data_IF_066438115431
#
_entry.id   IF_066438115431
#
_cell.length_a   1.000
_cell.length_b   1.000
_cell.length_c   1.000
_cell.angle_alpha   90.00
_cell.angle_beta   90.00
_cell.angle_gamma   90.00
#
_symmetry.space_group_name_H-M   'P 1'
#
loop_
_entity.id
_entity.type
_entity.pdbx_description
1 polymer ?
#
# COMPACT_ATOMS: atom_id res chain seq x y z
N UNK A 1 -19.53 12.93 50.32
CA UNK A 1 -17.99 12.98 49.51
C UNK A 1 -18.30 12.26 48.44
N UNK A 2 -18.92 13.05 47.32
CA UNK A 2 -18.96 12.25 46.18
C UNK A 2 -17.53 11.89 45.63
N UNK A 3 -16.78 11.16 45.65
CA UNK A 3 -15.39 10.55 44.99
C UNK A 3 -15.86 10.77 43.66
N UNK A 4 -14.89 11.63 43.29
CA UNK A 4 -15.01 12.57 41.74
C UNK A 4 -14.79 10.71 40.75
N UNK A 5 -15.55 10.62 40.28
CA UNK A 5 -15.08 9.28 38.76
C UNK A 5 -13.90 9.23 38.25
N UNK A 6 -13.73 10.67 37.59
CA UNK A 6 -12.29 10.75 36.90
C UNK A 6 -10.80 10.56 38.11
N UNK A 7 -11.37 11.30 39.17
CA UNK A 7 -9.74 11.11 40.61
C UNK A 7 -9.83 9.21 40.47
N UNK A 8 -10.71 8.70 41.16
CA UNK A 8 -11.34 7.36 41.39
C UNK A 8 -10.31 6.30 40.10
N UNK A 9 -10.84 6.72 38.76
CA UNK A 9 -10.29 6.07 37.45
C UNK A 9 -9.21 6.39 36.99
N UNK A 10 -8.74 7.57 36.78
CA UNK A 10 -7.55 7.96 36.55
C UNK A 10 -5.96 7.97 37.61
N UNK A 11 -6.45 8.21 39.09
CA UNK A 11 -5.24 8.13 39.56
C UNK A 11 -5.47 6.83 40.48
N UNK A 12 -6.76 6.18 41.39
CA UNK A 12 -6.47 4.95 42.01
C UNK A 12 -6.54 3.87 40.70
N UNK A 13 -6.93 3.36 39.71
CA UNK A 13 -6.81 2.75 39.26
C UNK A 13 -6.05 2.26 38.17
N UNK A 14 -5.89 3.40 36.89
CA UNK A 14 -4.91 3.84 36.00
C UNK A 14 -3.24 4.05 36.81
N UNK A 15 -3.51 4.75 37.46
CA UNK A 15 -2.59 5.37 38.56
C UNK A 15 -1.38 6.07 37.64
N UNK A 16 -2.52 6.68 36.86
CA UNK A 16 -1.64 8.31 35.93
C UNK A 16 -1.27 9.41 36.90
N UNK A 17 -0.39 10.04 36.46
CA UNK A 17 0.50 10.64 37.43
C UNK A 17 -0.72 11.94 37.40
N UNK A 18 -0.53 13.02 38.18
CA UNK A 18 -1.63 14.39 37.62
C UNK A 18 -1.13 14.95 36.65
N UNK A 19 0.57 15.24 36.70
CA UNK A 19 1.03 16.12 36.15
C UNK A 19 0.82 15.57 34.51
N UNK A 20 0.62 14.34 34.00
CA UNK A 20 0.48 13.82 32.60
C UNK A 20 -1.10 14.32 32.39
N UNK A 21 -1.95 13.94 33.60
CA UNK A 21 -3.21 14.48 33.08
C UNK A 21 -3.53 15.96 32.99
N UNK A 22 -3.08 16.75 33.59
CA UNK A 22 -3.09 18.26 33.19
C UNK A 22 -2.61 18.70 31.71
N UNK A 23 -1.74 17.68 31.08
CA UNK A 23 -1.04 18.02 29.81
C UNK A 23 -2.44 18.00 28.71
N UNK A 24 -3.80 17.61 29.10
CA UNK A 24 -4.47 17.22 28.39
C UNK A 24 -5.80 18.57 29.37
N UNK A 25 -6.52 19.54 28.05
CA UNK A 25 -6.91 20.72 28.83
C UNK A 25 -8.66 20.00 28.94
N UNK A 26 -9.00 19.22 27.79
CA UNK A 26 -10.59 18.59 27.84
C UNK A 26 -11.07 17.30 28.23
N UNK A 27 -11.89 17.40 28.73
CA UNK A 27 -12.13 15.62 29.41
C UNK A 27 -12.54 14.47 27.94
N UNK A 28 -12.68 15.31 27.00
CA UNK A 28 -12.36 14.47 25.78
C UNK A 28 -10.79 14.02 25.36
N UNK A 29 -9.78 15.15 25.14
CA UNK A 29 -8.80 14.56 25.04
C UNK A 29 -7.50 13.70 26.09
N UNK A 30 -8.52 13.92 27.44
CA UNK A 30 -7.73 13.01 28.20
C UNK A 30 -8.74 11.75 28.26
N UNK A 31 -9.98 11.41 28.09
CA UNK A 31 -10.46 9.77 27.36
C UNK A 31 -9.77 9.21 26.11
N UNK A 32 -9.86 10.05 25.55
CA UNK A 32 -9.07 9.64 23.70
C UNK A 32 -7.58 9.04 23.85
N UNK A 33 -6.18 10.01 24.35
CA UNK A 33 -5.07 10.28 24.65
C UNK A 33 -4.75 9.44 25.73
N UNK A 34 -5.07 9.59 26.50
CA UNK A 34 -4.79 8.85 28.50
C UNK A 34 -5.78 7.68 28.32
N UNK A 35 -6.91 7.21 27.91
CA UNK A 35 -7.71 6.08 27.81
C UNK A 35 -7.72 4.77 26.70
N UNK A 36 -8.33 5.31 25.66
CA UNK A 36 -8.39 4.77 24.33
C UNK A 36 -7.58 4.20 23.83
N UNK A 37 -6.65 5.26 22.83
CA UNK A 37 -5.86 4.66 22.27
C UNK A 37 -4.49 3.76 23.08
N UNK A 38 -3.72 4.56 24.33
CA UNK A 38 -3.05 3.37 24.85
C UNK A 38 -3.47 2.22 25.41
N UNK A 39 -4.53 2.07 25.16
CA UNK A 39 -5.74 0.80 25.61
C UNK A 39 -5.47 0.16 24.83
N UNK A 40 -6.03 0.46 23.59
CA UNK A 40 -6.32 -0.43 22.02
C UNK A 40 -4.82 -0.59 21.76
N UNK A 41 -3.75 0.02 21.71
CA UNK A 41 -2.52 -0.52 21.69
C UNK A 41 -1.93 -1.15 22.55
N UNK A 42 -2.12 -1.14 23.75
CA UNK A 42 -2.12 -2.28 24.69
C UNK A 42 -2.70 -3.42 24.66
N UNK A 43 -3.82 -3.61 23.64
CA UNK A 43 -4.54 -4.71 23.41
C UNK A 43 -4.17 -5.45 22.21
N UNK A 44 -3.92 -4.62 21.16
CA UNK A 44 -2.91 -5.09 20.37
C UNK A 44 -2.12 -5.47 19.93
N UNK A 45 -0.98 -5.20 21.14
CA UNK A 45 0.52 -5.59 21.43
C UNK A 45 0.08 -6.60 22.65
N UNK A 46 -0.28 -7.23 23.37
CA UNK A 46 -0.58 -7.97 23.67
C UNK A 46 -1.24 -9.34 23.23
N UNK A 47 -2.33 -9.22 22.54
CA UNK A 47 -2.78 -10.04 21.55
C UNK A 47 -1.41 -10.47 20.70
N UNK A 48 -0.77 -9.30 19.97
CA UNK A 48 0.00 -9.87 18.82
C UNK A 48 1.70 -10.74 19.80
N UNK A 49 2.00 -10.48 20.87
CA UNK A 49 2.66 -11.05 21.60
C UNK A 49 2.19 -12.58 21.99
N UNK A 50 1.31 -12.38 22.97
CA UNK A 50 0.77 -13.80 22.94
C UNK A 50 0.60 -14.50 22.01
N UNK A 51 0.17 -13.99 20.80
CA UNK A 51 0.23 -15.24 19.40
C UNK A 51 1.80 -15.61 19.27
N UNK A 52 2.50 -14.38 19.55
CA UNK A 52 4.00 -14.84 18.70
C UNK A 52 4.90 -15.87 20.21
N UNK A 53 4.47 -15.53 21.41
CA UNK A 53 5.14 -16.70 21.94
C UNK A 53 4.05 -17.85 22.03
N UNK A 54 3.06 -18.14 22.79
CA UNK A 54 2.13 -18.78 22.16
C UNK A 54 1.96 -20.37 21.04
N UNK A 55 2.20 -19.82 20.10
CA UNK A 55 2.87 -20.14 18.86
C UNK A 55 4.07 -21.17 19.00
N UNK A 56 4.95 -20.31 19.42
CA UNK A 56 6.49 -21.04 19.49
C UNK A 56 7.08 -21.56 20.43
N UNK A 57 6.68 -21.46 21.94
CA UNK A 57 6.54 -22.01 23.06
C UNK A 57 5.78 -23.07 23.02
N UNK A 58 4.28 -22.99 22.77
CA UNK A 58 3.39 -24.39 23.01
C UNK A 58 3.14 -25.39 21.56
N UNK A 59 3.43 -25.03 20.93
CA UNK A 59 3.07 -24.93 19.22
C UNK A 59 1.42 -25.09 19.29
N UNK A 60 0.42 -25.61 18.33
CA UNK A 60 -0.65 -25.04 18.09
C UNK A 60 -1.65 -25.03 19.37
N UNK A 61 -1.48 -23.94 20.03
CA UNK A 61 -2.48 -24.21 20.95
C UNK A 61 -3.66 -23.27 20.33
N UNK A 62 -5.04 -24.02 20.68
CA UNK A 62 -5.93 -23.38 20.37
C UNK A 62 -6.33 -21.83 20.99
N UNK A 63 -6.85 -21.20 20.14
CA UNK A 63 -6.81 -20.07 19.70
C UNK A 63 -7.79 -19.43 20.95
N UNK A 64 -8.49 -19.56 21.74
CA UNK A 64 -9.13 -19.27 23.18
C UNK A 64 -8.01 -19.49 24.24
N UNK A 65 -7.10 -20.34 24.47
CA UNK A 65 -6.05 -20.15 25.44
C UNK A 65 -5.37 -18.83 25.33
N UNK A 66 -4.88 -18.26 24.20
CA UNK A 66 -4.27 -17.11 23.68
C UNK A 66 -5.09 -15.75 24.33
N UNK A 67 -6.30 -16.01 24.01
CA UNK A 67 -7.22 -14.57 24.28
C UNK A 67 -7.27 -14.86 26.15
N UNK A 68 -7.58 -16.11 26.57
CA UNK A 68 -7.48 -16.24 28.22
C UNK A 68 -6.02 -15.59 28.53
N UNK A 69 -5.17 -15.93 28.06
CA UNK A 69 -3.86 -15.40 28.24
C UNK A 69 -3.42 -13.96 28.62
N UNK A 70 -4.20 -13.85 27.43
CA UNK A 70 -4.24 -11.83 26.42
C UNK A 70 -4.87 -11.12 27.74
N UNK A 71 -5.88 -11.83 27.97
CA UNK A 71 -6.53 -10.73 28.95
C UNK A 71 -6.48 -10.94 30.31
N UNK A 72 -5.58 -12.03 31.12
CA UNK A 72 -5.10 -12.15 32.15
C UNK A 72 -3.82 -11.08 32.65
N UNK A 73 -2.71 -11.39 31.59
CA UNK A 73 -2.15 -10.37 31.09
C UNK A 73 -2.21 -9.08 31.17
N UNK A 74 -3.00 -8.37 30.54
CA UNK A 74 -3.87 -7.32 30.53
C UNK A 74 -4.48 -6.58 31.78
N UNK A 75 -5.19 -7.26 32.33
CA UNK A 75 -5.72 -7.30 34.18
C UNK A 75 -4.52 -6.79 34.74
N UNK A 76 -3.59 -7.63 35.11
CA UNK A 76 -2.58 -7.95 35.48
C UNK A 76 -1.35 -6.44 35.38
N UNK A 77 -1.08 -6.27 34.47
CA UNK A 77 -0.63 -4.47 34.01
C UNK A 77 -1.26 -3.90 34.04
N UNK A 78 -2.30 -3.84 34.36
CA UNK A 78 -3.72 -2.76 34.73
C UNK A 78 -3.26 -2.57 36.31
N UNK A 79 -3.88 -3.91 36.67
CA UNK A 79 -3.49 -3.57 38.54
C UNK A 79 -2.33 -3.44 38.63
N UNK A 80 -1.60 -3.87 38.75
CA UNK A 80 -0.11 -3.38 38.81
C UNK A 80 0.40 -2.00 38.50
N UNK A 81 -0.64 -1.19 37.95
CA UNK A 81 -0.23 0.28 38.00
C UNK A 81 1.05 0.50 36.72
N UNK A 82 0.88 -0.61 35.51
CA UNK A 82 2.18 -0.46 34.92
C UNK A 82 1.64 0.44 33.79
N UNK A 83 0.02 0.49 33.39
CA UNK A 83 -0.22 1.33 32.58
C UNK A 83 -0.23 2.88 32.85
N UNK A 84 -0.53 3.55 34.18
CA UNK A 84 0.17 5.11 34.34
C UNK A 84 1.65 5.49 33.99
N UNK A 85 2.18 4.18 35.27
CA UNK A 85 3.57 4.69 35.36
C UNK A 85 4.88 4.51 34.13
N UNK A 86 4.11 3.64 33.41
CA UNK A 86 5.68 2.75 32.18
C UNK A 86 4.44 3.24 30.74
N UNK A 87 3.32 2.77 30.92
CA UNK A 87 2.88 2.94 29.58
C UNK A 87 2.70 4.20 28.87
N UNK A 88 2.30 5.09 29.26
CA UNK A 88 1.70 6.24 29.53
C UNK A 88 2.78 7.39 28.94
N UNK A 89 4.09 7.26 29.59
CA UNK A 89 4.87 7.98 29.52
C UNK A 89 6.18 7.29 28.22
N UNK A 90 5.85 6.20 28.19
CA UNK A 90 6.55 5.78 27.10
C UNK A 90 5.69 6.30 25.68
N UNK A 91 4.49 5.72 25.29
CA UNK A 91 3.45 6.55 24.40
C UNK A 91 3.74 7.93 24.32
N UNK A 92 3.93 8.49 24.67
CA UNK A 92 4.07 10.17 24.99
C UNK A 92 5.65 9.90 24.24
N UNK A 93 6.66 9.79 25.11
CA UNK A 93 7.75 9.93 24.43
C UNK A 93 8.25 9.03 23.30
N UNK A 94 7.90 7.76 22.87
CA UNK A 94 8.07 6.53 21.71
C UNK A 94 6.99 6.55 21.19
N UNK A 95 5.75 7.15 20.80
CA UNK A 95 4.60 6.57 19.63
C UNK A 95 5.26 6.24 18.66
N UNK A 96 6.02 7.15 18.01
CA UNK A 96 6.32 6.93 16.59
C UNK A 96 7.53 5.46 16.48
N UNK A 97 8.25 5.76 17.61
CA UNK A 97 9.37 4.14 17.54
C UNK A 97 8.30 2.92 17.86
N UNK A 98 7.77 3.35 18.94
CA UNK A 98 6.93 2.03 19.15
C UNK A 98 5.54 1.31 17.69
N UNK A 99 5.38 2.52 17.14
CA UNK A 99 4.64 2.18 16.33
C UNK A 99 5.83 1.74 15.04
N UNK A 100 6.67 1.94 14.65
CA UNK A 100 7.54 1.53 13.56
C UNK A 100 8.18 0.31 14.46
N UNK A 101 8.24 0.04 15.07
CA UNK A 101 8.84 -1.47 16.12
C UNK A 101 7.82 -2.13 15.79
N UNK A 102 6.70 -1.89 16.54
CA UNK A 102 5.23 -2.56 16.04
C UNK A 102 5.07 -3.18 14.88
N UNK A 103 5.41 -2.33 13.69
CA UNK A 103 4.95 -2.48 12.55
C UNK A 103 6.30 -3.41 12.31
N UNK A 104 7.30 -3.51 12.36
CA UNK A 104 8.83 -3.89 12.08
C UNK A 104 8.51 -5.37 12.51
N UNK A 105 7.99 -5.65 13.98
CA UNK A 105 7.89 -6.84 14.66
C UNK A 105 6.11 -7.66 14.09
N UNK A 106 5.31 -6.56 13.74
CA UNK A 106 4.52 -7.18 12.87
C UNK A 106 4.81 -7.63 11.52
N UNK A 107 5.80 -7.05 10.74
CA UNK A 107 5.87 -7.44 9.23
C UNK A 107 6.58 -8.95 9.15
N UNK A 108 7.60 -8.67 10.51
CA UNK A 108 9.08 -10.02 10.91
C UNK A 108 7.67 -11.13 11.03
N UNK A 109 6.62 -10.99 11.81
CA UNK A 109 5.47 -11.64 12.32
C UNK A 109 4.62 -12.27 10.72
N UNK A 110 4.22 -11.80 10.21
CA UNK A 110 3.56 -11.51 8.88
C UNK A 110 4.30 -12.65 7.90
N UNK A 111 5.59 -12.15 8.05
CA UNK A 111 6.34 -12.81 6.50
C UNK A 111 6.70 -14.18 7.22
N UNK A 112 6.90 -14.60 8.28
CA UNK A 112 7.70 -16.15 8.97
C UNK A 112 6.51 -16.96 9.08
N UNK A 113 5.11 -17.02 8.50
CA UNK A 113 4.10 -18.18 8.68
C UNK A 113 4.25 -18.73 7.39
N UNK A 114 4.49 -19.66 7.50
CA UNK A 114 4.50 -20.44 5.91
C UNK A 114 3.43 -20.64 5.49
N UNK A 115 2.15 -20.52 5.83
CA UNK A 115 0.87 -20.27 4.76
C UNK A 115 0.67 -19.06 4.44
N UNK A 116 1.12 -17.88 4.66
CA UNK A 116 0.81 -16.85 4.34
C UNK A 116 1.82 -16.06 3.14
N UNK A 117 3.25 -16.66 3.15
CA UNK A 117 3.97 -17.00 2.49
C UNK A 117 4.05 -17.44 0.65
N UNK A 118 2.94 -18.47 1.19
CA UNK A 118 2.11 -18.91 -0.16
C UNK A 118 1.31 -18.21 -0.73
N UNK A 119 -0.17 -17.60 -0.31
CA UNK A 119 -0.86 -16.88 -0.88
C UNK A 119 0.25 -15.16 -1.10
N UNK A 120 0.97 -14.77 -0.49
CA UNK A 120 1.68 -13.29 -0.70
C UNK A 120 2.44 -13.14 -2.34
N UNK A 121 2.74 -14.71 -2.28
CA UNK A 121 4.01 -15.43 -3.48
C UNK A 121 2.36 -15.71 -4.88
N UNK A 122 1.26 -15.61 -4.41
CA UNK A 122 0.48 -16.14 -5.21
C UNK A 122 -0.18 -14.92 -5.73
N UNK A 123 -0.32 -13.54 -4.97
CA UNK A 123 -0.76 -12.89 -5.09
C UNK A 123 0.13 -11.79 -5.96
N UNK A 124 1.57 -11.84 -5.59
CA UNK A 124 2.79 -10.77 -6.02
C UNK A 124 3.28 -11.72 -7.51
N UNK A 125 2.51 -13.33 -7.48
CA UNK A 125 2.40 -13.56 -8.87
C UNK A 125 1.37 -13.21 -10.13
N UNK A 126 0.56 -13.06 -9.54
CA UNK A 126 -0.84 -12.49 -10.09
C UNK A 126 -0.82 -11.29 -10.73
N UNK A 127 -0.20 -10.49 -9.65
CA UNK A 127 -0.11 -8.90 -9.81
C UNK A 127 1.01 -9.02 -10.75
N UNK A 128 2.14 -9.32 -11.09
CA UNK A 128 3.58 -9.77 -11.64
C UNK A 128 3.18 -10.07 -12.89
N UNK A 129 1.76 -11.26 -13.26
CA UNK A 129 1.54 -11.67 -14.52
C UNK A 129 0.26 -10.84 -15.32
N UNK A 130 -0.53 -10.07 -14.72
CA UNK A 130 -1.07 -9.18 -15.16
C UNK A 130 -0.07 -8.04 -15.39
N UNK A 131 0.93 -7.14 -14.93
CA UNK A 131 1.71 -6.55 -15.53
C UNK A 131 2.35 -7.17 -16.85
N UNK A 132 2.92 -8.18 -16.74
CA UNK A 132 3.84 -8.65 -17.60
C UNK A 132 2.42 -9.08 -19.11
N UNK A 133 1.77 -9.52 -18.94
CA UNK A 133 0.27 -9.37 -19.60
C UNK A 133 0.25 -8.09 -20.75
N UNK A 134 -0.02 -6.79 -19.78
CA UNK A 134 0.40 -5.64 -20.47
C UNK A 134 1.50 -5.23 -20.95
N UNK A 135 2.39 -5.49 -20.41
CA UNK A 135 3.58 -5.28 -21.09
C UNK A 135 3.81 -6.02 -22.09
N UNK A 136 3.55 -7.33 -22.74
CA UNK A 136 3.52 -7.76 -23.87
C UNK A 136 2.56 -7.18 -24.85
N UNK A 137 1.24 -7.09 -24.42
CA UNK A 137 0.53 -6.35 -25.16
C UNK A 137 1.10 -5.18 -25.72
N UNK A 138 1.23 -4.48 -25.39
CA UNK A 138 1.88 -3.15 -25.49
C UNK A 138 3.00 -3.16 -26.56
N UNK A 139 3.63 -4.16 -26.05
CA UNK A 139 5.12 -4.42 -26.84
C UNK A 139 4.90 -5.09 -28.52
N UNK A 140 3.42 -5.80 -28.17
CA UNK A 140 2.98 -6.67 -29.66
C UNK A 140 2.50 -5.32 -30.81
N UNK A 141 1.71 -4.00 -30.31
CA UNK A 141 0.92 -3.08 -30.52
C UNK A 141 2.06 -2.21 -31.00
N UNK A 142 2.81 -1.89 -30.41
CA UNK A 142 4.11 -1.49 -30.75
C UNK A 142 4.75 -1.48 -32.09
N UNK A 143 5.20 -3.17 -32.03
CA UNK A 143 5.86 -3.31 -33.92
C UNK A 143 4.86 -3.45 -34.54
N UNK A 144 3.47 -3.37 -34.77
CA UNK A 144 2.29 -3.57 -35.76
C UNK A 144 2.30 -2.41 -36.00
N UNK A 145 2.19 -1.11 -35.00
CA UNK A 145 2.22 0.38 -35.70
C UNK A 145 3.77 1.20 -35.91
N UNK A 146 5.02 0.29 -35.74
CA UNK A 146 5.84 0.33 -36.27
C UNK A 146 6.05 -0.06 -37.83
N UNK A 147 5.42 -1.42 -37.84
CA UNK A 147 5.36 -1.95 -39.35
C UNK A 147 4.48 -1.27 -40.18
N UNK A 148 3.17 -0.55 -40.00
CA UNK A 148 2.30 0.14 -40.51
C UNK A 148 2.82 1.23 -41.14
N UNK A 149 3.82 1.80 -40.26
CA UNK A 149 4.34 3.23 -40.49
C UNK A 149 5.66 2.82 -41.73
N UNK A 150 6.61 1.54 -41.40
CA UNK A 150 7.12 1.85 -42.59
C UNK A 150 6.74 1.26 -43.88
N UNK A 151 5.49 0.19 -43.82
CA UNK A 151 4.83 0.67 -44.85
C UNK A 151 3.94 0.99 -46.03
N UNK A 152 3.17 2.33 -45.24
CA UNK A 152 3.18 3.53 -45.44
C UNK A 152 4.41 4.55 -45.85
N UNK A 153 5.17 4.66 -45.16
CA UNK A 153 6.16 5.54 -45.64
C UNK A 153 7.30 4.91 -46.92
N UNK A 154 7.05 3.61 -46.90
CA UNK A 154 7.70 3.00 -48.27
C UNK A 154 6.83 3.21 -49.78
N UNK A 155 5.35 3.47 -49.50
CA UNK A 155 4.06 3.94 -50.32
C UNK A 155 4.67 5.31 -50.21
N UNK A 156 4.93 6.33 -49.74
CA UNK A 156 5.01 7.78 -49.90
C UNK A 156 6.32 7.67 -50.81
N UNK A 157 7.30 6.96 -50.40
CA UNK A 157 8.73 6.56 -50.84
C UNK A 157 8.30 6.41 -52.45
N UNK A 158 7.21 5.30 -53.19
CA UNK A 158 7.41 4.80 -54.27
C UNK A 158 6.36 5.97 -55.18
N UNK A 159 5.90 6.92 -54.69
CA UNK A 159 4.76 7.87 -54.67
C UNK A 159 5.96 8.89 -55.42
N UNK A 160 6.52 9.19 -54.71
CA UNK A 160 7.68 10.42 -54.86
C UNK A 160 8.77 9.68 -55.89
N UNK A 161 9.38 8.37 -55.93
CA UNK A 161 9.74 8.17 -57.28
C UNK A 161 9.33 8.61 -58.45
N UNK A 162 7.91 7.66 -58.96
CA UNK A 162 6.62 7.99 -59.55
C UNK A 162 6.83 9.97 -60.08
N UNK A 163 6.59 10.24 -59.37
CA UNK A 163 6.54 12.13 -59.54
C UNK A 163 8.14 12.90 -60.24
N UNK A 164 8.94 12.01 -59.75
CA UNK A 164 10.29 12.27 -60.01
C UNK A 164 10.39 11.89 -61.50
N UNK A 165 10.48 10.58 -61.80
CA UNK A 165 10.56 9.91 -63.17
C UNK A 165 10.11 11.05 -64.47
N UNK A 166 9.08 11.71 -64.11
CA UNK A 166 8.67 12.78 -65.08
C UNK A 166 7.64 11.90 -66.34
N UNK A 167 6.87 12.55 -67.23
CA UNK A 167 6.19 11.90 -68.24
C UNK A 167 4.59 11.97 -67.44
N UNK A 168 4.36 11.92 -66.35
CA UNK A 168 3.04 11.95 -65.82
C UNK A 168 1.90 12.81 -66.48
N UNK A 169 0.51 12.75 -66.94
CA UNK A 169 -0.05 14.01 -67.02
C UNK A 169 -0.52 14.41 -65.83
N UNK A 170 -0.83 16.18 -66.25
CA UNK A 170 -1.62 16.90 -64.88
C UNK A 170 -2.21 16.41 -63.66
N UNK A 171 -3.31 15.44 -64.71
CA UNK A 171 -4.12 14.55 -64.05
C UNK A 171 -3.45 13.35 -62.76
N UNK A 172 -2.46 12.97 -63.55
CA UNK A 172 -1.87 11.77 -63.02
C UNK A 172 -1.07 12.30 -61.69
N UNK A 173 -0.43 13.19 -61.86
CA UNK A 173 0.24 14.55 -61.15
C UNK A 173 -0.30 14.67 -59.56
N UNK A 174 -1.70 15.38 -59.96
CA UNK A 174 -2.75 16.00 -58.82
C UNK A 174 -2.67 14.55 -57.93
N UNK A 175 -3.34 13.83 -58.62
CA UNK A 175 -3.98 12.23 -57.97
C UNK A 175 -2.53 11.88 -56.85
N UNK A 176 -1.52 11.62 -57.81
CA UNK A 176 -0.34 11.10 -56.94
C UNK A 176 -0.22 12.20 -55.30
N UNK A 177 -0.37 13.45 -55.92
CA UNK A 177 -0.09 14.29 -54.59
C UNK A 177 -0.83 14.11 -53.66
N UNK A 178 -2.64 14.16 -53.97
CA UNK A 178 -3.39 13.83 -53.03
C UNK A 178 -3.80 12.31 -52.40
N UNK A 179 -3.06 11.53 -53.01
CA UNK A 179 -2.50 10.44 -52.43
C UNK A 179 -1.22 10.36 -51.78
N UNK A 180 -0.46 10.87 -51.79
CA UNK A 180 0.81 11.51 -50.90
C UNK A 180 0.49 12.20 -49.65
N UNK A 181 -0.83 12.82 -49.73
CA UNK A 181 -1.33 13.75 -48.65
C UNK A 181 -1.86 12.95 -48.02
N UNK A 182 -3.13 12.15 -48.44
CA UNK A 182 -3.17 11.14 -47.56
C UNK A 182 -2.59 10.25 -46.54
N UNK A 183 -1.67 9.63 -47.64
CA UNK A 183 -0.75 8.61 -46.54
C UNK A 183 -0.37 9.25 -45.92
N UNK A 184 0.58 10.47 -45.92
CA UNK A 184 1.38 11.60 -45.06
C UNK A 184 0.36 11.49 -43.47
N UNK A 185 -0.59 12.47 -43.93
CA UNK A 185 -1.87 11.96 -42.93
C UNK A 185 -2.20 10.84 -42.06
N UNK A 186 -2.08 9.57 -42.78
CA UNK A 186 -2.36 8.37 -42.11
C UNK A 186 -0.94 8.07 -40.68
N UNK A 187 0.15 8.41 -41.68
CA UNK A 187 1.35 8.05 -41.10
C UNK A 187 1.27 8.92 -39.72
N UNK A 188 1.50 10.17 -39.78
CA UNK A 188 1.17 11.27 -38.70
C UNK A 188 0.46 10.49 -37.53
N UNK A 189 -0.65 10.43 -37.69
CA UNK A 189 -1.68 9.41 -36.61
C UNK A 189 -1.24 8.46 -36.51
N UNK A 190 -0.98 7.56 -37.14
CA UNK A 190 -0.13 6.33 -36.29
C UNK A 190 1.06 6.79 -35.30
N UNK A 191 1.89 7.57 -36.11
CA UNK A 191 2.97 7.92 -35.16
C UNK A 191 2.38 9.00 -33.55
N UNK A 192 1.25 9.18 -34.10
CA UNK A 192 0.90 9.99 -32.85
C UNK A 192 0.02 9.21 -31.59
N UNK A 193 -0.51 8.07 -32.04
CA UNK A 193 -0.90 6.81 -31.82
C UNK A 193 0.03 6.02 -31.24
N UNK A 194 1.12 5.68 -32.15
CA UNK A 194 2.69 5.11 -31.30
C UNK A 194 3.06 5.42 -30.20
N UNK A 195 2.91 6.96 -30.33
CA UNK A 195 3.73 7.62 -28.90
C UNK A 195 2.28 7.93 -27.76
N UNK A 196 1.57 7.66 -27.90
CA UNK A 196 0.80 7.43 -26.50
C UNK A 196 0.68 6.06 -26.21
N UNK A 197 1.17 5.44 -26.41
CA UNK A 197 1.59 3.75 -26.09
C UNK A 197 2.73 3.19 -24.74
#
# INVERSE_FOLDING_TARGET
MAVDLFQLIFQEILKISPRIISQYTTVQDQLLYLILIPHVILFLFILAFSKGIVARVLGEARGSFIYLLSLVVYIFIVISGWYGSFLIPLFNAWLIVLLIVGLFLFGISAVIGPGRLSEAKKFAGAAAETVAAKTTGVTAKRKAFESEIELVTEQIRGIDTQLRRGGNTVDTITFLNNQKSALTAQKTKLEHELNKL
#
